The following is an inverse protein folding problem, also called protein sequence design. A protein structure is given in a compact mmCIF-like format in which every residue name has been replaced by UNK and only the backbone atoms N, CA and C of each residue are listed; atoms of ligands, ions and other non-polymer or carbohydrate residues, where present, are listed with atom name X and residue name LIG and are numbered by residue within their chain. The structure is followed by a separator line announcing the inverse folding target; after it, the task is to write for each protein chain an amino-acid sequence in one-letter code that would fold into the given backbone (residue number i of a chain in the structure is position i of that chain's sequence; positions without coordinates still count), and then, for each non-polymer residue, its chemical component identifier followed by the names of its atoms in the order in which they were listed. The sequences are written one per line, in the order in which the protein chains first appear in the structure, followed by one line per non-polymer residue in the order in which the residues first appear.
data_IF_820248373838
#
_entry.id   IF_820248373838
#
_cell.length_a   1.000
_cell.length_b   1.000
_cell.length_c   1.000
_cell.angle_alpha   90.00
_cell.angle_beta   90.00
_cell.angle_gamma   90.00
#
_symmetry.space_group_name_H-M   'P 1'
#
loop_
_entity.id
_entity.type
_entity.pdbx_description
1 polymer ?
#
# COMPACT_ATOMS: atom_id res chain seq x y z
N UNK A 1 1.53 6.25 -9.89
CA UNK A 1 0.97 6.06 -8.25
C UNK A 1 0.51 7.29 -8.05
N UNK A 2 1.22 8.63 -8.22
CA UNK A 2 0.21 9.55 -7.14
C UNK A 2 -0.98 9.87 -8.08
N UNK A 3 -1.70 10.04 -9.52
CA UNK A 3 -2.88 10.09 -10.02
C UNK A 3 -4.02 9.15 -9.10
N UNK A 4 -3.49 8.42 -9.06
CA UNK A 4 -4.73 7.22 -8.27
C UNK A 4 -5.01 6.99 -6.89
N UNK A 5 -3.59 7.89 -6.03
CA UNK A 5 -4.06 8.60 -4.47
C UNK A 5 -4.95 9.86 -4.82
N UNK A 6 -4.54 10.55 -5.74
CA UNK A 6 -5.55 12.02 -6.10
C UNK A 6 -7.31 11.57 -6.06
N UNK A 7 -7.11 10.08 -6.67
CA UNK A 7 -8.99 10.04 -7.42
C UNK A 7 -9.07 9.47 -6.32
N UNK A 8 -8.69 8.49 -5.41
CA UNK A 8 -8.88 7.72 -4.25
C UNK A 8 -9.15 9.06 -2.72
N UNK A 9 -8.56 10.24 -3.09
CA UNK A 9 -8.88 11.15 -1.95
C UNK A 9 -10.05 12.11 -2.70
N UNK A 10 -9.83 12.43 -3.86
CA UNK A 10 -11.35 12.94 -4.70
C UNK A 10 -12.67 12.12 -4.29
N UNK A 11 -12.25 11.09 -3.71
CA UNK A 11 -14.02 9.76 -3.51
C UNK A 11 -14.30 9.28 -4.68
N UNK A 12 -13.65 9.62 -5.16
CA UNK A 12 -13.76 8.45 -6.85
C UNK A 12 -12.79 7.21 -7.05
N UNK A 13 -12.24 6.98 -5.85
CA UNK A 13 -11.62 5.29 -5.82
C UNK A 13 -12.35 4.30 -5.27
N UNK A 14 -11.69 3.03 -5.14
CA UNK A 14 -12.53 2.45 -4.60
C UNK A 14 -13.54 2.34 -3.52
N UNK A 15 -14.66 1.08 -3.15
CA UNK A 15 -15.61 1.37 -2.23
C UNK A 15 -15.17 1.44 -0.95
N UNK A 16 -13.83 0.56 -0.75
CA UNK A 16 -13.75 0.80 0.55
C UNK A 16 -12.42 1.89 0.93
N UNK A 17 -11.91 2.39 0.06
CA UNK A 17 -11.33 3.75 0.75
C UNK A 17 -11.90 5.16 0.11
N UNK A 18 -13.36 5.04 -0.11
CA UNK A 18 -14.14 6.31 -0.78
C UNK A 18 -14.42 6.72 0.90
N UNK A 19 -14.65 6.05 1.57
CA UNK A 19 -15.17 6.17 3.06
C UNK A 19 -13.92 7.11 4.24
N UNK A 20 -12.76 6.05 3.77
CA UNK A 20 -12.02 6.45 4.69
C UNK A 20 -10.86 7.07 3.82
N UNK A 21 -10.97 8.86 3.91
CA UNK A 21 -10.30 9.72 3.45
C UNK A 21 -9.51 10.72 4.60
N UNK A 22 -8.42 11.11 4.25
CA UNK A 22 -7.04 11.33 3.34
C UNK A 22 -6.75 10.03 3.85
N UNK A 23 -6.56 9.18 2.41
CA UNK A 23 -5.11 8.36 2.07
C UNK A 23 -3.53 8.55 1.60
N UNK A 24 -2.79 8.22 2.64
CA UNK A 24 -1.16 8.44 1.78
C UNK A 24 -0.70 7.37 1.55
N UNK A 25 0.34 6.93 0.21
CA UNK A 25 0.84 6.43 -0.21
C UNK A 25 2.06 6.01 0.54
N UNK A 26 2.44 4.83 1.54
CA UNK A 26 3.06 4.81 2.10
C UNK A 26 4.62 4.07 1.77
N UNK A 27 4.45 3.08 1.21
CA UNK A 27 5.44 2.40 0.56
C UNK A 27 5.06 1.98 -1.33
N UNK A 28 5.61 1.90 -2.00
CA UNK A 28 5.64 1.44 -3.45
C UNK A 28 6.50 1.06 -3.89
N UNK A 29 7.02 -0.54 -4.51
CA UNK A 29 8.13 -1.25 -5.20
C UNK A 29 7.90 -1.49 -6.31
N UNK A 30 8.72 -1.53 -7.54
CA UNK A 30 8.84 -1.42 -8.97
C UNK A 30 9.44 -2.92 -8.45
N UNK A 31 8.74 -4.57 -9.37
CA UNK A 31 9.17 -5.72 -9.78
C UNK A 31 9.25 -5.69 -11.27
N UNK A 32 10.43 -6.58 -11.65
CA UNK A 32 10.46 -6.53 -13.32
C UNK A 32 9.33 -7.53 -13.91
N UNK A 33 8.65 -8.72 -13.16
CA UNK A 33 8.05 -9.83 -13.34
C UNK A 33 6.82 -9.87 -12.32
N UNK A 34 5.49 -10.25 -13.18
CA UNK A 34 4.50 -10.10 -12.76
C UNK A 34 4.25 -11.55 -11.68
N UNK A 35 5.20 -12.16 -12.15
CA UNK A 35 4.87 -13.37 -11.34
C UNK A 35 5.87 -12.80 -9.49
N UNK A 36 7.10 -12.12 -9.53
CA UNK A 36 7.34 -11.44 -8.40
C UNK A 36 6.55 -10.69 -7.42
N UNK A 37 5.90 -9.85 -8.67
CA UNK A 37 5.03 -8.65 -7.69
C UNK A 37 3.69 -9.41 -6.83
N UNK A 38 3.05 -10.73 -7.43
CA UNK A 38 1.88 -11.44 -7.01
C UNK A 38 2.42 -12.18 -5.79
N UNK A 39 3.69 -12.83 -5.78
CA UNK A 39 4.04 -12.93 -4.48
C UNK A 39 4.45 -12.40 -3.60
N UNK A 40 4.97 -11.43 -3.73
CA UNK A 40 5.51 -10.05 -2.95
C UNK A 40 3.83 -9.70 -2.45
N UNK A 41 2.84 -9.61 -2.93
CA UNK A 41 1.83 -9.15 -2.84
C UNK A 41 0.91 -9.94 -2.09
N UNK A 42 0.51 -11.19 -2.19
CA UNK A 42 0.28 -12.13 -1.37
C UNK A 42 0.78 -12.17 0.02
N UNK A 43 2.55 -12.42 -0.44
CA UNK A 43 2.57 -12.23 1.75
C UNK A 43 2.53 -11.41 2.27
N UNK A 44 2.71 -10.21 2.08
CA UNK A 44 2.50 -9.03 2.56
C UNK A 44 1.28 -9.10 2.70
N UNK A 45 0.02 -8.99 2.02
CA UNK A 45 -1.32 -9.14 2.55
C UNK A 45 -1.81 -10.41 3.60
N UNK A 46 -0.92 -11.19 3.69
CA UNK A 46 -1.54 -12.41 4.86
C UNK A 46 -1.09 -12.01 6.24
N UNK A 47 0.40 -10.66 5.94
CA UNK A 47 1.04 -10.74 7.21
C UNK A 47 -0.03 -9.87 8.42
N UNK A 48 0.06 -10.61 9.65
CA UNK A 48 -0.20 -9.51 11.04
C UNK A 48 0.09 -8.73 10.77
N UNK A 49 -0.66 -7.21 11.39
CA UNK A 49 -0.07 -5.93 11.22
C UNK A 49 1.12 -5.74 11.64
N UNK A 50 1.15 -6.40 13.18
CA UNK A 50 2.80 -6.44 13.60
C UNK A 50 3.93 -6.60 12.67
N UNK A 51 3.94 -7.79 11.76
CA UNK A 51 4.98 -7.55 10.65
C UNK A 51 5.04 -6.60 10.05
N UNK A 52 3.79 -6.05 8.89
CA UNK A 52 3.75 -4.82 8.22
C UNK A 52 4.85 -3.63 8.85
N UNK A 53 4.47 -3.47 10.53
CA UNK A 53 4.75 -2.67 10.74
C UNK A 53 6.03 -2.64 10.85
N UNK A 54 6.79 -3.77 10.92
CA UNK A 54 8.03 -4.31 11.04
C UNK A 54 8.72 -3.59 9.75
N UNK A 55 8.00 -4.63 8.94
CA UNK A 55 8.46 -4.77 7.11
C UNK A 55 8.01 -2.95 7.06
N UNK A 56 7.57 -2.16 7.00
CA UNK A 56 7.81 -0.59 6.63
C UNK A 56 8.87 0.41 7.50
N UNK A 57 8.90 -0.31 9.09
CA UNK A 57 10.38 0.09 9.84
C UNK A 57 11.92 -0.37 8.96
N UNK A 58 11.34 -1.46 8.54
CA UNK A 58 12.91 -2.05 7.84
C UNK A 58 13.24 -1.16 6.56
N UNK A 59 12.24 -0.70 5.73
CA UNK A 59 12.31 -0.15 4.70
C UNK A 59 12.57 1.92 5.17
N UNK A 60 12.56 1.82 6.22
CA UNK A 60 12.42 3.01 6.56
C UNK A 60 11.72 4.24 6.59
N UNK A 61 10.61 3.31 6.46
CA UNK A 61 9.05 4.04 6.30
C UNK A 61 8.39 4.89 7.69
N UNK A 62 8.48 5.75 8.21
CA UNK A 62 7.67 6.45 9.27
C UNK A 62 6.15 6.84 9.27
N UNK A 63 5.24 5.63 9.35
CA UNK A 63 3.89 5.98 9.64
C UNK A 63 3.05 6.56 10.64
N UNK A 64 3.74 6.65 11.76
CA UNK A 64 3.10 6.98 13.28
C UNK A 64 3.24 8.51 13.45
#
# INVERSE_FOLDING_TARGET
MAKRVATHNAGKGAKYTRSRRPVQLLYSEEFTTKSAALKAEYAFKHQPRRAKEKFLTAHQIVWK
#
